data_IF_362359999926
#
_entry.id   IF_362359999926
#
_cell.length_a   1.000
_cell.length_b   1.000
_cell.length_c   1.000
_cell.angle_alpha   90.00
_cell.angle_beta   90.00
_cell.angle_gamma   90.00
#
_symmetry.space_group_name_H-M   'P 1'
#
loop_
_entity.id
_entity.type
_entity.pdbx_description
1 polymer ?
#
# COMPACT_ATOMS: atom_id res chain seq x y z
N UNK A 1 3.34 16.22 11.09
CA UNK A 1 2.94 16.05 9.86
C UNK A 1 3.72 17.05 9.01
N UNK A 2 3.09 17.05 7.54
CA UNK A 2 3.83 17.90 6.93
C UNK A 2 3.23 19.27 6.56
N UNK A 3 1.77 19.23 6.79
CA UNK A 3 1.52 20.38 7.09
C UNK A 3 1.84 21.29 8.40
N UNK A 4 2.36 20.35 10.03
CA UNK A 4 2.51 21.15 10.54
C UNK A 4 3.96 21.64 11.02
N UNK A 5 4.43 20.89 9.83
CA UNK A 5 6.52 20.90 9.77
C UNK A 5 6.85 21.20 8.23
N UNK A 6 6.31 21.65 7.67
CA UNK A 6 6.97 21.87 6.06
C UNK A 6 8.12 21.63 5.78
N UNK A 7 9.18 22.72 6.17
CA UNK A 7 10.65 22.01 6.53
C UNK A 7 11.10 20.83 6.82
N UNK A 8 10.55 19.34 7.34
CA UNK A 8 10.63 18.64 7.45
C UNK A 8 10.23 17.52 6.47
N UNK A 9 9.98 17.57 5.53
CA UNK A 9 8.87 16.98 4.61
C UNK A 9 9.59 15.90 4.09
N UNK A 10 10.86 16.22 3.38
CA UNK A 10 11.83 15.16 3.11
C UNK A 10 12.45 14.02 4.45
N UNK A 11 12.00 13.96 5.10
CA UNK A 11 12.56 13.45 6.24
C UNK A 11 11.49 13.00 6.79
N UNK A 12 10.18 13.14 6.84
CA UNK A 12 8.99 12.52 6.81
C UNK A 12 8.83 11.96 6.11
N UNK A 13 8.85 12.05 4.65
CA UNK A 13 8.51 11.12 3.40
C UNK A 13 9.31 9.90 3.67
N UNK A 14 11.15 9.72 3.52
CA UNK A 14 12.00 9.12 4.05
C UNK A 14 11.63 8.17 4.85
N UNK A 15 11.42 8.80 6.54
CA UNK A 15 10.89 7.42 7.20
C UNK A 15 9.74 6.84 6.67
N UNK A 16 8.80 7.28 6.33
CA UNK A 16 7.35 6.87 5.89
C UNK A 16 7.59 5.44 4.28
N UNK A 17 8.51 5.92 4.03
CA UNK A 17 9.29 4.77 2.77
C UNK A 17 9.86 3.96 3.40
N UNK A 18 11.11 4.06 4.16
CA UNK A 18 11.88 3.06 4.97
C UNK A 18 10.78 1.96 6.16
N UNK A 19 10.10 2.49 6.56
CA UNK A 19 8.80 1.87 7.49
C UNK A 19 7.95 0.95 6.94
N UNK A 20 7.72 1.91 5.00
CA UNK A 20 6.24 1.51 4.12
C UNK A 20 7.48 0.17 3.86
N UNK A 21 8.18 0.05 3.48
CA UNK A 21 9.54 -0.79 2.67
C UNK A 21 9.75 -2.07 3.84
N UNK A 22 9.84 -1.83 4.99
CA UNK A 22 10.11 -2.59 6.23
C UNK A 22 8.50 -3.69 6.66
N UNK A 23 7.28 -2.90 6.08
CA UNK A 23 6.23 -3.48 6.34
C UNK A 23 5.79 -3.94 5.22
N UNK A 24 6.39 -3.78 3.86
CA UNK A 24 6.68 -4.86 2.55
C UNK A 24 7.23 -5.99 3.15
N UNK A 25 8.73 -5.57 3.57
CA UNK A 25 9.23 -6.83 3.40
C UNK A 25 8.73 -8.21 4.47
N UNK A 26 8.15 -7.59 5.25
CA UNK A 26 7.23 -8.43 6.32
C UNK A 26 6.02 -9.41 5.38
N UNK A 27 5.37 -8.63 4.77
CA UNK A 27 4.65 -8.68 3.48
C UNK A 27 4.86 -10.23 2.77
N UNK A 28 6.40 -9.99 2.37
CA UNK A 28 7.12 -10.46 1.49
C UNK A 28 7.29 -12.22 2.22
N UNK A 29 7.73 -11.67 3.10
CA UNK A 29 8.27 -13.29 4.34
C UNK A 29 6.51 -13.58 4.32
N UNK A 30 5.71 -13.48 5.05
CA UNK A 30 4.14 -13.90 5.17
C UNK A 30 3.65 -14.36 3.71
N UNK A 31 3.91 -13.68 2.93
CA UNK A 31 3.22 -14.22 1.44
C UNK A 31 3.91 -15.43 1.17
N UNK A 32 5.79 -15.57 1.10
CA UNK A 32 6.71 -16.88 1.33
C UNK A 32 6.30 -17.99 1.98
N UNK A 33 5.65 -17.94 3.15
CA UNK A 33 5.48 -18.97 4.18
C UNK A 33 3.94 -19.46 4.10
N UNK A 34 3.39 -18.71 3.89
CA UNK A 34 1.58 -18.94 3.86
C UNK A 34 0.83 -19.19 2.55
N UNK A 35 1.61 -19.00 1.06
CA UNK A 35 1.23 -20.17 0.11
C UNK A 35 1.43 -21.71 -0.03
N UNK A 36 2.34 -22.21 0.98
CA UNK A 36 2.51 -23.52 1.58
C UNK A 36 1.06 -24.26 2.10
N UNK A 37 0.73 -23.40 3.37
CA UNK A 37 -0.72 -23.28 3.49
C UNK A 37 -1.73 -23.45 3.18
N UNK A 38 -1.56 -22.71 2.61
CA UNK A 38 -3.05 -22.45 1.29
C UNK A 38 -3.28 -23.08 0.32
N UNK A 39 -1.90 -24.02 -0.49
CA UNK A 39 -2.53 -25.19 -1.59
C UNK A 39 -3.05 -26.05 -1.33
N UNK A 40 -3.61 -26.98 -0.37
CA UNK A 40 -5.03 -27.85 0.19
C UNK A 40 -6.14 -27.45 -0.92
N UNK A 41 -6.08 -25.52 -0.44
CA UNK A 41 -7.65 -25.01 -0.38
C UNK A 41 -7.55 -24.70 -2.20
N UNK A 42 -6.55 -24.34 -2.58
CA UNK A 42 -6.05 -23.85 -4.13
C UNK A 42 -6.13 -25.32 -5.22
N UNK A 43 -5.92 -26.80 -4.49
CA UNK A 43 -5.85 -27.22 -5.72
C UNK A 43 -7.65 -27.86 -5.55
N UNK A 44 -8.18 -28.02 -4.29
CA UNK A 44 -8.95 -28.69 -3.96
C UNK A 44 -10.50 -27.41 -5.06
N UNK A 45 -10.00 -26.12 -5.11
CA UNK A 45 -10.62 -25.11 -6.10
C UNK A 45 -10.40 -25.13 -7.56
N UNK A 46 -9.27 -26.16 -7.56
CA UNK A 46 -8.78 -25.71 -9.55
C UNK A 46 -8.44 -25.15 -9.67
N UNK A 47 -7.80 -24.02 -9.03
CA UNK A 47 -6.93 -23.06 -9.11
C UNK A 47 -5.17 -23.03 -9.37
N UNK A 48 -5.14 -24.21 -9.19
CA UNK A 48 -3.66 -24.19 -9.38
C UNK A 48 -2.87 -23.81 -10.77
N UNK A 49 -3.68 -24.12 -12.10
CA UNK A 49 -3.18 -23.32 -13.35
C UNK A 49 -3.07 -21.73 -13.13
N UNK A 50 -4.29 -21.15 -12.50
CA UNK A 50 -4.30 -19.32 -12.19
C UNK A 50 -2.65 -19.46 -11.51
N UNK A 51 -2.52 -20.56 -10.10
CA UNK A 51 -1.73 -20.04 -9.45
C UNK A 51 -0.36 -20.10 -10.68
N UNK A 52 0.20 -20.90 -10.71
CA UNK A 52 1.32 -21.17 -12.35
C UNK A 52 1.11 -19.73 -13.20
N UNK A 53 0.07 -19.54 -13.40
CA UNK A 53 -0.06 -17.90 -14.51
C UNK A 53 0.73 -17.07 -13.83
N UNK A 54 0.24 -16.75 -12.65
CA UNK A 54 0.51 -15.22 -11.84
C UNK A 54 2.05 -15.33 -11.58
N UNK A 55 2.70 -16.78 -11.26
CA UNK A 55 4.39 -16.73 -10.62
C UNK A 55 4.51 -16.20 -12.22
N UNK A 56 4.48 -16.86 -13.36
CA UNK A 56 5.01 -16.83 -14.78
C UNK A 56 4.94 -14.84 -14.92
N UNK A 57 3.65 -14.71 -14.64
CA UNK A 57 3.55 -13.02 -15.11
C UNK A 57 4.53 -12.38 -13.48
N UNK A 58 4.56 -12.91 -12.34
CA UNK A 58 5.57 -12.36 -11.91
C UNK A 58 6.90 -12.51 -11.95
N UNK A 59 7.41 -13.68 -12.84
CA UNK A 59 8.85 -13.59 -13.33
C UNK A 59 9.18 -12.72 -14.26
N UNK A 60 8.13 -12.67 -15.09
CA UNK A 60 8.22 -11.73 -16.23
C UNK A 60 8.39 -10.21 -15.71
N UNK A 61 7.08 -9.95 -15.17
CA UNK A 61 6.66 -8.54 -14.81
C UNK A 61 6.94 -7.79 -13.71
N UNK A 62 7.15 -8.78 -12.36
CA UNK A 62 7.42 -8.70 -10.80
C UNK A 62 7.61 -7.26 -10.49
N UNK A 63 8.49 -6.80 -11.21
CA UNK A 63 9.11 -5.70 -10.93
C UNK A 63 7.98 -4.39 -11.30
N UNK A 64 7.83 -4.61 -12.48
CA UNK A 64 6.74 -3.48 -12.74
C UNK A 64 5.30 -3.07 -11.72
N UNK A 65 5.04 -4.48 -11.58
CA UNK A 65 3.99 -5.09 -10.90
C UNK A 65 4.41 -4.15 -9.80
N UNK A 66 5.06 -4.38 -8.89
CA UNK A 66 5.23 -3.81 -7.50
C UNK A 66 5.57 -2.47 -7.62
N UNK A 67 6.29 -2.37 -8.84
CA UNK A 67 6.28 -0.22 -8.67
C UNK A 67 5.09 0.11 -8.50
N UNK A 68 4.08 -0.31 -9.62
CA UNK A 68 2.65 0.29 -10.06
C UNK A 68 2.13 0.17 -9.35
N UNK A 69 1.97 -0.96 -8.52
CA UNK A 69 1.06 -0.88 -7.00
C UNK A 69 1.61 0.13 -5.95
N UNK A 70 2.87 0.19 -5.87
CA UNK A 70 3.34 1.07 -5.00
C UNK A 70 2.93 2.38 -4.96
N UNK A 71 3.21 3.09 -6.49
CA UNK A 71 2.90 4.44 -6.62
C UNK A 71 1.90 4.75 -7.01
N UNK A 72 0.79 3.79 -7.31
CA UNK A 72 -1.28 3.87 -7.63
C UNK A 72 -1.97 3.60 -6.48
N UNK A 73 -2.72 4.38 -6.23
CA UNK A 73 -4.10 4.36 -5.78
C UNK A 73 -4.31 2.70 -5.19
N UNK A 74 -3.61 1.79 -5.49
CA UNK A 74 -3.83 0.37 -5.41
C UNK A 74 -3.38 -0.80 -4.48
N UNK A 75 -4.04 -1.46 -4.10
CA UNK A 75 -3.28 -2.07 -2.61
C UNK A 75 -2.31 -2.33 -2.79
N UNK A 76 -1.09 -1.62 -2.77
CA UNK A 76 0.45 -2.08 -2.34
C UNK A 76 0.63 -3.79 -1.71
N UNK A 77 0.14 -3.82 -0.36
CA UNK A 77 0.07 -4.69 0.62
C UNK A 77 0.15 -6.23 -0.10
N UNK A 78 -1.10 -6.66 -0.92
CA UNK A 78 -1.38 -7.49 -1.38
C UNK A 78 -0.66 -7.57 -2.38
N UNK A 79 -0.01 -7.08 -3.03
CA UNK A 79 1.39 -7.45 -3.93
C UNK A 79 2.81 -7.77 -3.89
N UNK A 80 2.56 -7.51 -2.13
CA UNK A 80 3.85 -7.46 -1.53
C UNK A 80 3.39 -8.70 -0.92
N UNK A 81 2.51 -8.95 -0.43
CA UNK A 81 2.19 -10.80 -0.10
C UNK A 81 2.02 -11.66 -1.68
N UNK A 82 1.85 -11.37 -2.00
CA UNK A 82 1.90 -12.10 -3.52
C UNK A 82 3.32 -12.37 -4.43
N UNK A 83 4.37 -11.16 -4.00
CA UNK A 83 5.52 -11.48 -4.60
C UNK A 83 6.30 -12.38 -4.27
N UNK A 84 5.80 -12.35 -2.71
CA UNK A 84 6.57 -13.30 -1.62
C UNK A 84 5.55 -14.94 -1.86
N UNK A 85 5.13 -15.06 -2.25
CA UNK A 85 4.33 -16.44 -2.47
C UNK A 85 5.10 -17.03 -3.64
N UNK A 86 4.68 -15.87 -4.36
CA UNK A 86 5.57 -16.30 -6.01
C UNK A 86 6.88 -16.53 -6.22
N UNK A 87 7.27 -16.58 -5.02
CA UNK A 87 9.37 -16.78 -4.76
C UNK A 87 9.60 -15.31 -5.85
N UNK A 88 9.34 -13.75 -6.31
CA UNK A 88 9.80 -12.91 -6.68
C UNK A 88 11.11 -12.82 -5.94
N UNK A 89 12.23 -12.48 -6.60
CA UNK A 89 13.95 -12.07 -6.23
C UNK A 89 13.18 -11.02 -5.25
N UNK A 90 14.38 -10.78 -4.59
CA UNK A 90 13.91 -10.28 -3.24
C UNK A 90 14.69 -8.43 -3.68
N UNK A 91 15.95 -8.48 -4.23
CA UNK A 91 16.50 -7.33 -4.62
C UNK A 91 15.41 -6.45 -5.69
N UNK A 92 15.04 -6.84 -6.88
CA UNK A 92 14.29 -6.54 -7.46
C UNK A 92 12.58 -5.97 -6.75
N UNK A 93 12.05 -6.63 -5.85
CA UNK A 93 11.18 -6.48 -5.40
C UNK A 93 11.54 -5.28 -3.90
N UNK A 94 12.43 -4.98 -3.26
CA UNK A 94 12.91 -3.84 -2.68
C UNK A 94 12.94 -2.57 -3.67
N UNK A 95 14.06 -3.22 -4.39
CA UNK A 95 14.03 -1.56 -5.43
C UNK A 95 12.59 -1.24 -5.88
N UNK A 96 11.84 -2.28 -6.69
CA UNK A 96 10.78 -1.53 -6.95
C UNK A 96 9.47 -0.96 -5.85
N UNK A 97 9.86 -1.62 -4.89
CA UNK A 97 9.25 -1.34 -3.67
C UNK A 97 9.23 0.07 -3.08
N UNK A 98 10.64 0.66 -3.10
CA UNK A 98 11.77 1.78 -2.58
C UNK A 98 11.20 2.86 -3.28
N UNK A 99 11.31 2.86 -4.82
CA UNK A 99 10.55 3.71 -5.52
C UNK A 99 9.43 4.05 -5.92
N UNK A 100 8.69 3.02 -6.08
CA UNK A 100 7.11 3.47 -6.63
C UNK A 100 6.36 4.17 -5.02
N UNK A 101 6.73 3.24 -3.55
CA UNK A 101 6.54 3.80 -2.62
C UNK A 101 6.87 5.22 -2.16
N UNK A 102 8.14 5.30 -2.24
CA UNK A 102 9.18 6.45 -2.09
C UNK A 102 8.77 7.75 -3.16
N UNK A 103 8.85 7.19 -4.26
CA UNK A 103 8.16 8.20 -5.11
C UNK A 103 6.68 8.95 -4.71
N UNK A 104 5.83 7.88 -4.30
CA UNK A 104 4.32 8.81 -3.82
C UNK A 104 4.55 9.41 -2.69
N UNK A 105 5.77 8.74 -1.52
CA UNK A 105 4.83 9.86 -0.23
C UNK A 105 6.26 10.87 -0.51
N UNK A 106 7.34 10.90 -1.51
CA UNK A 106 7.85 12.19 -1.64
C UNK A 106 7.26 13.14 -2.02
N UNK A 107 6.25 12.35 -3.46
CA UNK A 107 5.29 13.64 -4.27
C UNK A 107 4.64 14.42 -2.98
N UNK A 108 3.86 12.95 -2.43
CA UNK A 108 2.92 13.77 -1.42
C UNK A 108 3.00 14.64 -0.68
N UNK A 109 4.08 14.49 -0.23
CA UNK A 109 4.93 15.35 1.27
C UNK A 109 5.44 16.57 0.97
N UNK A 110 5.83 16.43 -0.39
CA UNK A 110 6.50 17.60 -1.04
C UNK A 110 5.00 18.59 -1.49
N UNK A 111 4.19 18.50 -2.26
CA UNK A 111 3.19 19.17 -2.58
C UNK A 111 1.98 20.00 -1.24
N UNK A 112 2.00 18.31 -0.29
CA UNK A 112 1.69 19.16 1.06
C UNK A 112 2.71 20.07 1.60
N UNK A 113 4.01 20.13 2.03
CA UNK A 113 4.65 20.87 2.52
C UNK A 113 5.11 22.71 1.50
N UNK A 114 3.87 22.07 0.07
CA UNK A 114 4.51 23.39 -0.24
C UNK A 114 3.20 24.30 -0.50
N UNK A 115 2.08 23.40 -0.75
CA UNK A 115 0.80 23.78 -1.26
C UNK A 115 -0.31 24.12 0.09
N UNK A 116 0.16 22.72 0.62
CA UNK A 116 -0.66 22.50 1.80
C UNK A 116 -1.28 24.32 2.58
N UNK A 117 -0.52 24.97 3.09
CA UNK A 117 -1.06 25.96 3.56
C UNK A 117 -2.04 26.88 3.04
N UNK A 118 -2.06 26.79 1.83
CA UNK A 118 -2.71 27.44 0.86
C UNK A 118 -4.14 26.59 0.27
N UNK A 119 -3.89 25.44 0.42
CA UNK A 119 -4.93 24.15 0.29
C UNK A 119 -5.85 24.24 1.55
N UNK A 120 -5.35 24.73 2.88
CA UNK A 120 -5.87 24.28 4.51
C UNK A 120 -7.38 24.57 4.40
N UNK A 121 -7.75 25.76 4.21
CA UNK A 121 -8.89 26.94 4.74
C UNK A 121 -9.62 26.57 3.59
N UNK A 122 -9.66 25.60 2.67
CA UNK A 122 -10.29 25.15 1.75
C UNK A 122 -10.73 23.84 1.88
N UNK A 123 -9.80 23.50 2.48
CA UNK A 123 -10.21 21.49 2.78
C UNK A 123 -11.02 21.20 3.75
N UNK A 124 -10.18 22.18 4.70
CA UNK A 124 -11.08 22.01 6.60
C UNK A 124 -12.16 22.02 6.58
N UNK A 125 -13.44 22.52 5.60
CA UNK A 125 -14.70 22.67 6.03
C UNK A 125 -15.30 21.28 5.12
N UNK A 126 -15.07 20.80 4.54
CA UNK A 126 -15.07 19.42 3.59
C UNK A 126 -14.42 18.22 4.33
N UNK A 127 -13.51 18.39 5.07
CA UNK A 127 -12.96 17.02 6.00
C UNK A 127 -13.77 17.12 7.58
N UNK A 128 -14.35 18.33 7.64
CA UNK A 128 -15.07 18.68 9.43
C UNK A 128 -16.51 17.81 8.53
N UNK A 129 -17.21 17.97 7.51
CA UNK A 129 -18.35 17.40 7.16
C UNK A 129 -18.47 15.90 7.05
N UNK A 130 -17.27 15.60 6.16
CA UNK A 130 -16.97 14.48 6.23
C UNK A 130 -16.82 13.35 6.98
N UNK A 131 -16.23 13.50 8.20
CA UNK A 131 -15.69 13.78 9.75
C UNK A 131 -17.61 13.42 10.40
N UNK A 132 -17.88 14.21 10.27
CA UNK A 132 -19.49 14.42 11.33
C UNK A 132 -20.26 12.76 10.45
N UNK A 133 -20.30 13.05 9.19
CA UNK A 133 -20.66 12.27 8.43
C UNK A 133 -20.68 10.93 8.70
N UNK A 134 -18.80 10.65 8.73
CA UNK A 134 -18.71 9.03 9.28
C UNK A 134 -19.01 8.80 10.73
N UNK A 135 -19.06 9.63 11.39
CA UNK A 135 -19.94 9.52 12.90
C UNK A 135 -21.17 8.71 13.51
N UNK A 136 -21.94 9.79 12.51
CA UNK A 136 -23.37 9.97 12.30
C UNK A 136 -23.67 8.47 11.78
N UNK A 137 -23.23 8.23 10.30
CA UNK A 137 -23.56 6.74 9.51
C UNK A 137 -22.70 5.68 10.35
N UNK A 138 -21.65 5.84 11.70
CA UNK A 138 -21.99 4.74 12.32
C UNK A 138 -22.50 4.89 13.66
N UNK A 139 -22.80 5.99 13.96
CA UNK A 139 -23.78 5.96 14.98
C UNK A 139 -25.45 5.06 14.69
N UNK A 140 -25.58 5.30 13.44
CA UNK A 140 -27.07 5.21 12.78
C UNK A 140 -26.99 3.62 12.48
N UNK A 141 -25.74 3.00 11.82
CA UNK A 141 -25.56 1.78 11.75
C UNK A 141 -25.64 0.95 13.25
N UNK A 142 -24.62 1.18 14.21
CA UNK A 142 -24.82 0.97 15.96
C UNK A 142 -26.29 0.80 16.39
N UNK A 143 -27.25 1.66 15.89
CA UNK A 143 -28.59 2.02 16.55
C UNK A 143 -29.30 0.67 15.69
N UNK A 144 -29.05 0.35 14.31
CA UNK A 144 -30.00 -0.59 13.39
C UNK A 144 -29.34 -2.05 14.18
N UNK A 145 -28.02 -2.25 14.54
CA UNK A 145 -28.16 -3.77 14.60
C UNK A 145 -28.65 -3.88 16.39
N UNK A 146 -28.72 -2.58 17.18
CA UNK A 146 -28.60 -2.81 17.89
C UNK A 146 -30.54 -3.47 18.32
#
# INVERSE_FOLDING_TARGET
MCLARPAAWWRLALLTTVTSVLGGLLGYFLGSVALEAIMPWVDRMGWTPKLETARIWFDRWGFAAVFIAGFSPIPYKVFTIAAGGMAMPLLPFVFASFIGRGGRFFLVSWLMARFGPAMEPKLRPVMEWLGWGSVALVAALYLYLR
#
